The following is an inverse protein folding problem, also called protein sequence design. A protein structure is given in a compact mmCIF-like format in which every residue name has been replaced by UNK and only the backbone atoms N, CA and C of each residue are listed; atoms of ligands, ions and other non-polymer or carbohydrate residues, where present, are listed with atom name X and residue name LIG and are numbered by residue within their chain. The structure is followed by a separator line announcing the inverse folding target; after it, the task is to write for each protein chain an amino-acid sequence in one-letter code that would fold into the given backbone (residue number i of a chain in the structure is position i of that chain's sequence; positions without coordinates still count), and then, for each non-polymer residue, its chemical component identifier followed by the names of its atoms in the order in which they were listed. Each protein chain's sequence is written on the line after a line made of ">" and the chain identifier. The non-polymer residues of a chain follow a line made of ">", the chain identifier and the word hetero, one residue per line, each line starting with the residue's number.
data_IF_434210366320
#
_entry.id   IF_434210366320
#
_cell.length_a   1.000
_cell.length_b   1.000
_cell.length_c   1.000
_cell.angle_alpha   90.00
_cell.angle_beta   90.00
_cell.angle_gamma   90.00
#
_symmetry.space_group_name_H-M   'P 1'
#
loop_
_entity.id
_entity.type
_entity.pdbx_description
1 polymer ?
#
# COMPACT_ATOMS: atom_id res chain seq x y z
N UNK A 1 -20.60 -4.85 -8.30
CA UNK A 1 -21.66 -5.29 -9.80
C UNK A 1 -20.04 -4.58 -10.57
N UNK A 2 -18.59 -5.33 -11.20
CA UNK A 2 -18.19 -5.21 -12.14
C UNK A 2 -17.79 -6.44 -12.27
N UNK A 3 -17.30 -7.03 -13.76
CA UNK A 3 -17.70 -8.50 -14.17
C UNK A 3 -16.04 -8.89 -14.17
N UNK A 4 -16.44 -9.82 -13.01
CA UNK A 4 -15.30 -10.83 -13.25
C UNK A 4 -15.67 -11.71 -14.79
N UNK A 5 -14.59 -11.44 -15.73
CA UNK A 5 -14.90 -12.77 -16.68
C UNK A 5 -14.60 -14.06 -15.88
N UNK A 6 -16.00 -14.79 -15.37
CA UNK A 6 -16.36 -15.89 -15.22
C UNK A 6 -14.87 -16.78 -16.10
N UNK A 7 -14.23 -17.27 -16.08
CA UNK A 7 -13.05 -18.09 -16.51
C UNK A 7 -14.29 -19.47 -16.08
N UNK A 8 -15.20 -19.68 -16.79
CA UNK A 8 -15.74 -20.63 -16.64
C UNK A 8 -14.79 -21.78 -17.33
N UNK A 9 -13.81 -22.68 -16.02
CA UNK A 9 -13.65 -23.76 -16.54
C UNK A 9 -14.63 -24.63 -16.66
N UNK A 10 -14.54 -24.66 -17.94
CA UNK A 10 -15.73 -25.64 -19.21
C UNK A 10 -14.50 -26.64 -19.00
N UNK A 11 -15.08 -27.75 -18.68
CA UNK A 11 -14.84 -28.90 -17.90
C UNK A 11 -13.35 -29.54 -18.94
N UNK A 12 -11.87 -29.93 -17.97
CA UNK A 12 -11.09 -30.27 -18.67
C UNK A 12 -11.07 -30.77 -19.79
N UNK A 13 -11.09 -30.01 -20.98
CA UNK A 13 -11.19 -30.15 -22.02
C UNK A 13 -9.11 -30.83 -22.54
N UNK A 14 -9.03 -32.20 -22.77
CA UNK A 14 -7.58 -32.89 -22.86
C UNK A 14 -7.25 -32.27 -24.26
N UNK A 15 -6.50 -30.68 -24.16
CA UNK A 15 -6.33 -30.64 -25.76
C UNK A 15 -4.54 -31.37 -26.13
N UNK A 16 -4.80 -31.67 -27.11
CA UNK A 16 -3.93 -32.76 -27.61
C UNK A 16 -2.32 -31.35 -27.94
N UNK A 17 -1.36 -32.54 -26.76
CA UNK A 17 -0.23 -31.29 -27.08
C UNK A 17 0.72 -31.86 -28.00
N UNK A 18 1.94 -31.49 -28.66
CA UNK A 18 3.11 -31.94 -29.40
C UNK A 18 3.81 -32.29 -28.32
N UNK A 19 4.61 -33.83 -28.99
CA UNK A 19 5.76 -33.81 -27.66
C UNK A 19 6.57 -32.44 -27.36
N UNK A 20 6.91 -31.63 -27.88
CA UNK A 20 7.89 -30.58 -27.78
C UNK A 20 7.07 -29.95 -26.27
N UNK A 21 5.79 -30.01 -26.47
CA UNK A 21 4.82 -28.37 -26.47
C UNK A 21 4.58 -29.50 -24.11
N UNK A 22 4.67 -30.64 -24.75
CA UNK A 22 4.39 -31.58 -23.01
C UNK A 22 5.55 -31.39 -22.38
N UNK A 23 6.50 -30.98 -22.93
CA UNK A 23 8.73 -30.75 -22.33
C UNK A 23 8.19 -29.28 -21.37
N UNK A 24 7.14 -28.08 -21.81
CA UNK A 24 7.30 -26.88 -21.54
C UNK A 24 6.13 -27.26 -20.04
N UNK A 25 6.39 -27.28 -18.99
CA UNK A 25 5.42 -27.29 -18.19
C UNK A 25 4.13 -25.78 -17.78
N UNK A 26 3.26 -26.05 -18.01
CA UNK A 26 2.20 -25.43 -17.90
C UNK A 26 1.49 -24.65 -16.20
N UNK A 27 1.92 -23.10 -16.46
CA UNK A 27 1.66 -22.70 -15.05
C UNK A 27 0.31 -21.97 -15.45
N UNK A 28 -0.27 -21.58 -14.58
CA UNK A 28 -1.89 -20.48 -14.41
C UNK A 28 -1.33 -19.04 -15.16
N UNK A 29 0.00 -18.34 -15.13
CA UNK A 29 -0.03 -18.04 -15.25
C UNK A 29 0.40 -17.47 -16.97
N UNK A 30 1.05 -18.52 -17.45
CA UNK A 30 1.18 -19.34 -18.86
C UNK A 30 -0.12 -19.08 -19.27
N UNK A 31 -0.86 -20.17 -18.74
CA UNK A 31 -2.40 -20.94 -19.40
C UNK A 31 -3.00 -19.27 -19.45
N UNK A 32 -3.43 -18.42 -18.51
CA UNK A 32 -4.05 -17.08 -18.55
C UNK A 32 -3.55 -16.17 -19.45
N UNK A 33 -2.24 -15.93 -19.56
CA UNK A 33 -1.91 -14.78 -20.43
C UNK A 33 -1.41 -15.47 -21.80
N UNK A 34 -1.52 -16.54 -21.98
CA UNK A 34 -0.86 -16.87 -23.62
C UNK A 34 -1.64 -17.66 -24.21
N UNK A 35 -2.80 -18.40 -23.33
CA UNK A 35 -3.51 -19.53 -23.64
C UNK A 35 -3.31 -21.04 -23.46
N UNK A 36 -4.27 -21.97 -23.91
CA UNK A 36 -3.92 -23.16 -23.37
C UNK A 36 -2.71 -24.28 -23.59
N UNK A 37 -2.39 -23.12 -25.43
CA UNK A 37 -1.14 -24.12 -26.10
C UNK A 37 0.05 -23.17 -25.77
N UNK A 38 0.33 -21.74 -25.28
CA UNK A 38 1.17 -21.08 -24.75
C UNK A 38 1.41 -20.35 -26.05
N UNK A 39 0.78 -20.23 -27.68
CA UNK A 39 0.95 -19.55 -28.49
C UNK A 39 0.07 -18.31 -28.38
N UNK A 40 -1.00 -18.03 -27.71
CA UNK A 40 -1.37 -16.38 -28.08
C UNK A 40 -0.73 -15.55 -27.60
N UNK A 41 -0.92 -14.43 -28.19
CA UNK A 41 -0.06 -13.34 -28.24
C UNK A 41 -0.64 -12.32 -26.69
N UNK A 42 0.30 -11.69 -26.06
CA UNK A 42 -0.28 -10.90 -25.06
C UNK A 42 0.41 -9.29 -25.74
N UNK A 43 -0.55 -8.41 -25.95
CA UNK A 43 -0.70 -7.29 -25.90
C UNK A 43 0.15 -6.35 -24.52
N UNK A 44 0.78 -5.10 -24.80
CA UNK A 44 0.78 -4.60 -23.72
C UNK A 44 -0.26 -4.06 -22.95
N UNK A 45 -1.15 -3.25 -23.84
CA UNK A 45 -2.73 -3.47 -23.56
C UNK A 45 -3.86 -4.19 -22.41
N UNK A 46 -3.56 -5.77 -22.50
CA UNK A 46 -3.79 -6.84 -22.16
C UNK A 46 -3.13 -6.74 -20.44
N UNK A 47 -1.84 -7.21 -20.56
CA UNK A 47 -0.59 -7.33 -19.55
C UNK A 47 -0.95 -6.40 -18.64
N UNK A 48 -1.54 -4.96 -19.27
CA UNK A 48 -1.63 -3.65 -18.08
C UNK A 48 -2.58 -3.94 -17.78
N UNK A 49 -3.54 -4.36 -17.78
CA UNK A 49 -5.62 -4.88 -17.41
C UNK A 49 -4.94 -5.82 -16.70
N UNK A 50 -4.25 -6.88 -16.99
CA UNK A 50 -3.84 -7.93 -15.67
C UNK A 50 -3.02 -7.52 -14.51
N UNK A 51 -1.96 -6.57 -14.82
CA UNK A 51 -1.41 -5.94 -13.47
C UNK A 51 -2.61 -4.80 -12.72
N UNK A 52 -3.20 -4.43 -13.56
CA UNK A 52 -4.21 -3.20 -12.83
C UNK A 52 -5.00 -4.30 -11.70
N UNK A 53 -5.84 -5.21 -12.51
CA UNK A 53 -6.49 -6.38 -11.84
C UNK A 53 -5.78 -7.24 -10.45
N UNK A 54 -4.65 -7.53 -10.58
CA UNK A 54 -4.23 -8.07 -9.83
C UNK A 54 -3.39 -7.28 -8.60
N UNK A 55 -3.51 -5.60 -8.82
CA UNK A 55 -3.14 -4.78 -7.56
C UNK A 55 -4.50 -4.71 -7.03
N UNK A 56 -5.54 -4.55 -7.90
CA UNK A 56 -6.90 -4.36 -7.09
C UNK A 56 -7.47 -5.16 -6.53
N UNK A 57 -7.10 -6.68 -6.73
CA UNK A 57 -7.93 -7.96 -6.20
C UNK A 57 -7.02 -7.81 -4.86
N UNK A 58 -5.55 -7.72 -4.87
CA UNK A 58 -4.85 -7.77 -3.89
C UNK A 58 -5.18 -6.92 -2.63
N UNK A 59 -5.56 -5.48 -2.99
CA UNK A 59 -5.73 -4.44 -2.19
C UNK A 59 -7.09 -4.78 -1.59
N UNK A 60 -8.16 -5.44 -2.00
CA UNK A 60 -9.43 -5.83 -2.17
C UNK A 60 -9.34 -7.12 -0.88
N UNK A 61 -8.65 -7.90 -1.12
CA UNK A 61 -8.21 -9.00 0.06
C UNK A 61 -7.76 -8.83 1.43
N UNK A 62 -6.66 -7.42 1.26
CA UNK A 62 -6.00 -7.20 2.26
C UNK A 62 -7.45 -6.13 2.93
N UNK A 63 -7.96 -5.77 2.31
CA UNK A 63 -9.00 -4.65 3.19
C UNK A 63 -10.45 -5.72 3.74
N UNK A 64 -10.63 -7.10 3.07
CA UNK A 64 -11.52 -7.83 4.03
C UNK A 64 -10.49 -8.88 4.53
N UNK A 65 -9.38 -9.08 4.75
CA UNK A 65 -9.04 -9.83 5.69
C UNK A 65 -9.27 -8.78 7.39
N UNK A 66 -9.57 -7.80 7.18
CA UNK A 66 -9.62 -6.80 8.36
C UNK A 66 -10.81 -6.47 8.56
N UNK A 67 -11.92 -6.47 7.39
CA UNK A 67 -13.07 -6.34 7.34
C UNK A 67 -14.10 -7.38 8.10
N UNK A 68 -13.25 -8.43 8.09
CA UNK A 68 -13.86 -9.82 8.22
C UNK A 68 -15.36 -10.17 8.72
N UNK A 69 -15.86 -9.67 7.14
CA UNK A 69 -17.08 -9.88 6.67
C UNK A 69 -18.00 -8.59 6.99
N UNK A 70 -17.87 -7.31 7.49
CA UNK A 70 -18.39 -6.24 7.67
C UNK A 70 -18.36 -5.37 6.23
N UNK A 71 -18.86 -4.29 5.92
CA UNK A 71 -18.46 -3.68 4.67
C UNK A 71 -17.91 -2.71 5.39
N UNK A 72 -16.81 -2.51 6.13
CA UNK A 72 -16.33 -1.24 7.00
C UNK A 72 -15.67 -2.10 8.01
N UNK A 73 -14.40 -1.23 8.00
CA UNK A 73 -13.14 -1.45 9.04
C UNK A 73 -12.91 -0.45 9.93
N UNK A 74 -13.01 -0.55 11.13
CA UNK A 74 -12.77 0.21 12.24
C UNK A 74 -11.28 1.32 12.12
N UNK A 75 -11.49 2.58 12.63
CA UNK A 75 -10.32 3.18 12.76
C UNK A 75 -9.39 2.63 13.30
N UNK A 76 -9.23 1.44 14.49
CA UNK A 76 -8.27 0.72 14.51
C UNK A 76 -7.53 -0.14 13.70
N UNK A 77 -8.57 -1.00 12.89
CA UNK A 77 -8.51 -2.03 11.80
C UNK A 77 -8.05 -1.20 10.60
N UNK A 78 -8.18 0.02 10.40
CA UNK A 78 -7.64 0.98 9.13
C UNK A 78 -5.87 1.30 9.82
N UNK A 79 -5.54 1.69 11.22
CA UNK A 79 -4.40 1.70 11.30
C UNK A 79 -3.64 0.74 11.22
N UNK A 80 -3.92 -0.63 12.04
CA UNK A 80 -3.43 -1.71 11.91
C UNK A 80 -3.21 -2.22 10.25
N UNK A 81 -3.91 -2.18 9.54
CA UNK A 81 -4.32 -2.13 8.09
C UNK A 81 -2.58 -1.26 7.47
N UNK A 82 -2.75 -0.33 7.88
CA UNK A 82 -1.56 0.68 7.26
C UNK A 82 -0.21 -0.02 7.52
N UNK A 83 0.02 -0.33 9.19
CA UNK A 83 1.30 -0.35 9.56
C UNK A 83 1.31 -1.58 9.27
N UNK A 84 1.34 -2.58 8.64
CA UNK A 84 0.87 -4.20 8.64
C UNK A 84 2.41 -4.24 7.61
N UNK A 85 3.06 -3.83 6.87
CA UNK A 85 3.99 -4.20 6.51
C UNK A 85 5.33 -3.13 6.74
N UNK A 86 4.74 -2.16 7.93
CA UNK A 86 6.09 -1.44 8.19
C UNK A 86 6.99 -2.04 9.10
N UNK A 87 8.65 -1.51 8.99
CA UNK A 87 9.45 -1.72 9.81
C UNK A 87 9.61 -0.72 10.69
N UNK A 88 8.39 -0.78 11.67
CA UNK A 88 8.40 0.14 12.90
C UNK A 88 8.42 -0.93 14.36
N UNK A 89 9.29 -0.38 15.40
CA UNK A 89 9.68 -1.59 16.59
C UNK A 89 8.62 -1.25 17.45
N UNK A 90 8.32 -2.56 18.19
CA UNK A 90 7.17 -2.79 19.07
C UNK A 90 6.43 -1.72 19.36
N UNK A 91 7.53 -0.07 20.24
CA UNK A 91 6.63 0.50 21.46
C UNK A 91 6.21 1.72 20.47
N UNK A 92 6.99 1.99 19.34
CA UNK A 92 6.02 3.06 18.25
C UNK A 92 5.22 1.87 17.32
N UNK A 93 4.96 0.72 17.44
CA UNK A 93 3.84 0.42 16.77
C UNK A 93 2.42 0.72 17.98
N UNK A 94 3.02 0.12 19.51
CA UNK A 94 1.81 0.35 20.80
C UNK A 94 1.38 1.64 20.42
N UNK A 95 2.24 2.82 20.34
CA UNK A 95 1.87 4.24 20.59
C UNK A 95 1.26 4.82 19.37
N UNK A 96 1.27 4.31 18.12
CA UNK A 96 0.12 4.39 17.00
C UNK A 96 -0.80 4.33 17.16
N UNK A 97 -0.80 2.85 17.47
CA UNK A 97 -2.26 2.10 18.20
C UNK A 97 -3.11 2.71 19.29
N UNK A 98 -2.27 3.12 20.18
CA UNK A 98 -3.06 3.54 21.32
C UNK A 98 -3.70 5.44 21.45
N UNK A 99 -2.62 5.84 20.37
CA UNK A 99 -3.02 7.16 19.97
C UNK A 99 -4.34 7.09 19.43
N UNK A 100 -4.60 6.15 18.45
CA UNK A 100 -5.89 6.14 17.89
C UNK A 100 -6.97 5.65 18.34
N UNK A 101 -6.75 4.76 19.29
CA UNK A 101 -7.47 4.32 20.36
C UNK A 101 -7.96 5.42 21.16
N UNK A 102 -7.32 6.43 21.95
CA UNK A 102 -7.67 6.89 22.72
C UNK A 102 -8.43 8.32 21.87
N UNK A 103 -8.25 8.70 20.63
CA UNK A 103 -8.95 9.85 19.34
C UNK A 103 -10.04 8.91 18.52
N UNK A 104 -10.88 7.58 19.39
CA UNK A 104 -11.59 7.14 17.96
C UNK A 104 -12.84 6.81 19.34
N UNK A 105 -14.08 7.68 19.04
CA UNK A 105 -15.00 7.60 19.67
C UNK A 105 -15.86 6.76 19.35
N UNK A 106 -16.74 6.02 19.97
CA UNK A 106 -17.80 4.27 19.88
C UNK A 106 -18.60 4.52 18.66
N UNK A 107 -18.89 5.78 18.32
CA UNK A 107 -19.71 6.25 17.39
C UNK A 107 -19.06 6.80 16.22
N UNK A 108 -17.88 6.49 15.97
CA UNK A 108 -16.75 6.63 14.90
C UNK A 108 -16.99 5.99 13.53
N UNK A 109 -17.63 6.32 12.38
CA UNK A 109 -17.53 5.54 11.11
C UNK A 109 -16.19 4.71 10.67
N UNK A 110 -16.95 3.73 10.08
CA UNK A 110 -15.94 2.64 9.12
C UNK A 110 -15.18 3.63 8.25
N UNK A 111 -13.98 3.04 7.90
CA UNK A 111 -13.53 2.83 6.31
C UNK A 111 -13.90 1.74 5.55
N UNK A 112 -14.58 2.40 4.32
CA UNK A 112 -14.90 1.57 3.41
C UNK A 112 -14.05 1.12 2.13
N UNK A 113 -14.40 -0.02 1.68
CA UNK A 113 -13.39 -0.53 0.72
C UNK A 113 -13.48 0.63 -0.68
N UNK A 114 -14.16 1.51 -0.64
CA UNK A 114 -13.94 2.21 -1.92
C UNK A 114 -12.78 4.10 -1.45
N UNK A 115 -12.83 3.78 -0.12
CA UNK A 115 -12.21 4.92 0.67
C UNK A 115 -10.79 4.55 0.21
N UNK A 116 -10.61 3.03 1.00
CA UNK A 116 -9.54 2.44 1.10
C UNK A 116 -8.68 2.18 -0.35
N UNK A 117 -9.50 1.90 -1.47
CA UNK A 117 -9.23 1.66 -2.55
C UNK A 117 -8.44 2.95 -2.96
N UNK A 118 -8.96 3.93 -3.25
CA UNK A 118 -8.74 5.64 -3.53
C UNK A 118 -7.01 5.97 -2.74
N UNK A 119 -7.22 5.31 -1.33
CA UNK A 119 -5.73 5.52 -0.69
C UNK A 119 -5.01 4.63 -1.42
N UNK A 120 -5.16 3.21 -1.17
CA UNK A 120 -4.13 2.18 -2.05
C UNK A 120 -3.68 2.98 -3.63
N UNK A 121 -4.67 3.62 -4.48
CA UNK A 121 -4.50 4.40 -5.80
C UNK A 121 -3.17 5.12 -5.27
N UNK A 122 -3.68 6.31 -4.26
CA UNK A 122 -2.47 7.22 -3.38
C UNK A 122 -1.17 6.46 -3.15
N UNK A 123 -1.44 5.45 -2.86
CA UNK A 123 0.32 4.85 -2.36
C UNK A 123 0.60 4.46 -3.33
N UNK A 124 0.21 3.98 -4.66
CA UNK A 124 0.96 3.59 -5.72
C UNK A 124 1.41 4.75 -6.37
N UNK A 125 1.07 6.06 -6.15
CA UNK A 125 2.11 7.58 -6.57
C UNK A 125 2.84 7.79 -5.40
N UNK A 126 2.69 7.48 -4.67
CA UNK A 126 3.56 7.99 -3.27
C UNK A 126 5.34 8.69 -3.83
N UNK A 127 5.42 8.26 -5.05
CA UNK A 127 7.13 9.37 -5.65
C UNK A 127 6.21 10.47 -6.16
N UNK A 128 5.60 10.55 -6.71
CA UNK A 128 4.96 12.02 -7.09
C UNK A 128 4.75 12.68 -5.66
N UNK A 129 3.93 12.19 -4.93
CA UNK A 129 3.85 12.89 -3.45
C UNK A 129 4.39 13.17 -2.54
N UNK A 130 5.83 12.76 -2.30
CA UNK A 130 6.82 12.70 -1.84
C UNK A 130 7.51 14.01 -2.53
N UNK A 131 7.42 14.29 -4.03
CA UNK A 131 8.27 15.58 -4.41
C UNK A 131 7.31 16.79 -4.56
N UNK A 132 5.96 16.54 -4.21
CA UNK A 132 4.90 17.56 -3.95
C UNK A 132 5.38 18.18 -2.26
N UNK A 133 5.47 16.94 -1.59
CA UNK A 133 5.78 17.65 0.05
C UNK A 133 6.68 17.95 0.07
N UNK A 134 7.72 17.66 -0.56
CA UNK A 134 9.13 18.67 -0.31
C UNK A 134 9.46 19.79 -0.66
N UNK A 135 8.33 20.08 -1.68
CA UNK A 135 8.12 21.58 -1.36
C UNK A 135 7.46 22.33 -0.84
N UNK A 136 6.73 22.40 0.24
CA UNK A 136 5.95 22.84 1.60
C UNK A 136 7.54 22.31 2.48
N UNK A 137 7.94 21.77 2.26
CA UNK A 137 8.96 21.19 3.70
C UNK A 137 10.15 22.29 3.43
N UNK A 138 10.88 21.93 2.27
CA UNK A 138 11.51 23.32 1.75
C UNK A 138 10.70 24.96 1.74
N UNK A 139 9.90 25.38 2.11
CA UNK A 139 9.63 26.35 2.22
C UNK A 139 9.36 26.52 3.73
N UNK A 140 9.35 25.98 4.84
CA UNK A 140 8.98 25.92 5.90
C UNK A 140 7.57 25.99 6.34
N UNK A 141 7.03 25.55 5.36
CA UNK A 141 5.56 25.02 5.67
C UNK A 141 5.03 24.25 6.17
N UNK A 142 4.20 23.98 7.03
CA UNK A 142 4.01 23.20 7.92
C UNK A 142 2.91 21.74 6.66
N UNK A 143 2.88 20.76 6.79
CA UNK A 143 1.90 20.13 5.89
C UNK A 143 0.71 19.61 7.02
N UNK A 144 -0.56 20.85 7.33
CA UNK A 144 -1.60 20.35 7.59
C UNK A 144 -3.11 19.77 7.12
N UNK A 145 -3.77 19.66 7.29
CA UNK A 145 -4.84 18.21 6.55
C UNK A 145 -4.74 18.91 5.01
N UNK A 146 -5.56 20.69 4.92
CA UNK A 146 -5.57 20.76 3.79
C UNK A 146 -4.87 20.52 2.20
N UNK A 147 -3.20 20.99 3.19
CA UNK A 147 -2.09 21.23 2.12
C UNK A 147 -1.83 19.37 2.05
N UNK A 148 -1.78 18.55 2.81
CA UNK A 148 -2.10 16.92 2.43
C UNK A 148 -2.87 16.57 1.62
N UNK A 149 -4.05 17.17 1.67
CA UNK A 149 -5.45 16.53 0.91
C UNK A 149 -5.17 17.19 -0.84
N UNK A 150 -4.61 18.60 -0.72
CA UNK A 150 -4.42 19.28 -2.08
C UNK A 150 -2.86 18.56 -2.82
N UNK A 151 -1.99 18.21 -2.10
CA UNK A 151 -0.94 17.48 -2.65
C UNK A 151 -1.48 15.73 -3.10
N UNK A 152 -1.84 15.65 -2.01
CA UNK A 152 -2.84 14.13 -2.86
C UNK A 152 -3.77 14.11 -4.33
N UNK A 153 -4.86 15.43 -3.87
CA UNK A 153 -5.35 15.58 -5.27
C UNK A 153 -4.80 15.80 -6.27
N UNK A 154 -3.46 16.36 -6.28
CA UNK A 154 -2.19 16.63 -7.32
C UNK A 154 -1.97 16.14 -8.27
N UNK A 155 -1.35 14.44 -7.20
CA UNK A 155 -0.85 13.39 -7.68
C UNK A 155 -2.04 11.94 -8.32
N UNK A 156 -3.08 12.22 -7.20
CA UNK A 156 -4.08 11.34 -8.18
C UNK A 156 -5.11 11.78 -9.12
N UNK A 157 -4.76 12.92 -9.13
CA UNK A 157 -6.17 14.01 -9.68
C UNK A 157 -7.70 13.88 -8.91
N UNK A 158 -7.17 13.08 -7.85
CA UNK A 158 -8.86 13.45 -6.92
C UNK A 158 -8.62 13.60 -5.60
N UNK A 159 -9.40 14.34 -5.07
CA UNK A 159 -9.51 14.65 -3.76
C UNK A 159 -9.76 13.66 -2.68
N UNK A 160 -8.96 13.01 -1.90
CA UNK A 160 -9.17 12.07 -0.78
C UNK A 160 -10.33 11.89 0.44
N UNK A 161 -11.08 11.46 0.88
CA UNK A 161 -12.03 11.38 1.24
C UNK A 161 -11.77 12.32 3.03
N UNK A 162 -12.11 13.40 2.96
CA UNK A 162 -11.67 14.14 4.64
C UNK A 162 -11.57 13.37 5.72
N UNK A 163 -12.60 12.29 6.05
CA UNK A 163 -12.47 11.93 6.83
C UNK A 163 -11.27 10.86 7.01
N UNK A 164 -10.82 9.92 6.08
CA UNK A 164 -9.63 9.53 5.52
C UNK A 164 -8.38 9.92 5.78
N UNK A 165 -8.54 11.34 5.35
CA UNK A 165 -7.29 12.36 6.03
C UNK A 165 -7.11 12.54 7.33
N UNK A 166 -8.28 12.96 7.97
CA UNK A 166 -8.28 13.10 9.80
C UNK A 166 -8.34 11.67 10.21
N UNK A 167 -8.09 10.40 9.73
CA UNK A 167 -7.67 9.05 10.26
C UNK A 167 -6.25 8.94 10.26
N UNK A 168 -5.73 9.68 8.88
CA UNK A 168 -4.22 9.62 9.06
C UNK A 168 -3.53 10.72 10.38
N UNK A 169 -4.00 11.79 10.20
CA UNK A 169 -3.51 12.89 11.10
C UNK A 169 -3.76 12.23 12.34
N UNK A 170 -4.84 11.64 13.08
CA UNK A 170 -5.01 10.58 14.18
C UNK A 170 -4.01 9.72 14.50
N UNK A 171 -3.50 9.09 13.40
CA UNK A 171 -2.18 8.23 13.32
C UNK A 171 -0.90 8.80 14.05
N UNK A 172 -0.75 9.48 12.87
CA UNK A 172 0.74 10.48 12.31
C UNK A 172 1.04 11.51 13.60
N UNK A 173 -0.11 11.91 13.95
CA UNK A 173 -0.01 13.14 14.36
C UNK A 173 0.30 13.39 16.29
N UNK A 174 1.97 13.15 16.42
CA UNK A 174 2.09 13.07 17.70
C UNK A 174 2.01 13.80 18.69
N UNK A 175 1.94 15.06 18.18
CA UNK A 175 1.58 16.38 19.24
C UNK A 175 1.05 17.31 19.34
N UNK A 176 -0.12 16.82 18.60
CA UNK A 176 -1.48 16.92 18.52
C UNK A 176 -1.36 18.69 18.43
N UNK A 177 -0.65 19.14 17.30
CA UNK A 177 0.05 20.47 16.47
C UNK A 177 -0.76 20.55 15.28
N UNK A 178 -2.03 19.59 14.61
CA UNK A 178 -2.22 19.29 13.20
C UNK A 178 -1.36 19.56 12.22
N UNK A 179 0.13 18.78 12.03
CA UNK A 179 0.69 18.37 10.79
C UNK A 179 1.41 17.37 11.41
N UNK A 180 1.93 16.88 9.83
CA UNK A 180 2.08 15.27 9.91
C UNK A 180 3.71 15.97 9.89
N UNK A 181 4.54 14.37 10.45
CA UNK A 181 6.02 14.31 11.02
C UNK A 181 6.09 13.73 8.94
N UNK A 182 6.00 14.22 7.98
CA UNK A 182 6.07 13.61 7.02
C UNK A 182 7.32 12.80 6.49
N UNK A 183 8.63 13.19 7.17
CA UNK A 183 9.38 12.07 6.82
C UNK A 183 8.96 10.31 7.65
N UNK A 184 8.84 10.67 8.61
CA UNK A 184 8.06 9.52 9.18
C UNK A 184 7.21 8.74 8.73
N UNK A 185 6.23 9.67 8.09
CA UNK A 185 4.88 8.90 7.37
C UNK A 185 5.41 8.57 5.78
N UNK A 186 6.49 9.23 5.35
CA UNK A 186 6.72 8.69 4.08
C UNK A 186 7.70 7.37 4.47
N UNK A 187 8.55 7.27 5.31
CA UNK A 187 9.21 6.25 5.77
C UNK A 187 7.88 5.08 5.81
N UNK A 188 6.83 5.13 7.04
CA UNK A 188 5.95 3.99 6.80
C UNK A 188 5.15 3.76 5.68
N UNK A 189 4.52 4.69 4.62
CA UNK A 189 4.18 4.38 3.90
C UNK A 189 5.14 3.66 2.15
N UNK A 190 6.28 4.64 2.92
CA UNK A 190 7.05 3.59 1.52
C UNK A 190 7.78 2.12 2.21
N UNK A 191 7.17 1.53 2.98
CA UNK A 191 7.49 0.45 3.42
C UNK A 191 6.34 -0.46 3.44
N UNK A 192 5.20 0.34 3.51
CA UNK A 192 3.80 -0.46 2.59
C UNK A 192 3.63 -1.00 1.60
N UNK A 193 4.45 0.47 0.96
CA UNK A 193 3.96 0.51 -1.18
C UNK A 193 4.97 -1.60 -1.40
N UNK A 194 6.16 -1.30 -0.24
CA UNK A 194 6.94 -2.45 -0.94
C UNK A 194 6.20 -3.60 -0.23
N UNK A 195 5.69 -3.73 0.58
CA UNK A 195 4.86 -4.93 1.27
C UNK A 195 5.82 -5.91 1.93
N UNK A 196 7.01 -5.06 2.11
CA UNK A 196 8.04 -5.89 2.80
C UNK A 196 9.18 -6.97 1.94
N UNK A 197 8.78 -6.26 0.46
CA UNK A 197 9.35 -7.59 -0.07
C UNK A 197 10.80 -6.45 -0.47
N UNK A 198 11.00 -5.21 -0.26
CA UNK A 198 12.25 -4.27 -0.34
C UNK A 198 12.89 -5.47 0.85
N UNK A 199 13.29 -6.04 0.52
CA UNK A 199 14.72 -7.12 1.68
C UNK A 199 15.51 -5.52 1.67
N UNK A 200 16.67 -4.87 2.62
CA UNK A 200 17.91 -4.51 2.80
C UNK A 200 18.73 -5.93 2.22
N UNK A 201 19.09 -6.04 1.48
CA UNK A 201 19.93 -7.52 1.23
C UNK A 201 21.16 -7.05 1.75
N UNK A 202 21.11 -5.61 2.28
CA UNK A 202 22.08 -5.36 3.38
C UNK A 202 22.39 -6.06 4.88
N UNK A 203 22.58 -7.57 5.01
CA UNK A 203 22.98 -7.90 6.26
C UNK A 203 22.76 -6.59 7.27
N UNK A 204 22.27 -6.74 7.86
CA UNK A 204 22.01 -6.13 9.39
C UNK A 204 22.81 -5.86 10.48
N UNK A 205 24.41 -7.26 9.86
CA UNK A 205 25.27 -7.08 10.64
C UNK A 205 26.59 -6.55 9.53
N UNK A 206 27.70 -6.05 10.03
CA UNK A 206 28.59 -5.29 8.90
C UNK A 206 29.56 -4.36 9.38
N UNK A 207 30.74 -3.77 8.80
CA UNK A 207 31.16 -3.15 8.90
C UNK A 207 30.40 -1.38 8.91
N UNK A 208 29.63 -1.58 7.78
CA UNK A 208 28.75 0.05 7.05
C UNK A 208 27.88 -0.30 8.39
N UNK A 209 26.91 -1.22 8.34
CA UNK A 209 25.68 -0.44 9.26
C UNK A 209 26.63 -0.02 10.97
N UNK A 210 27.79 -0.50 11.22
CA UNK A 210 28.52 -0.02 12.98
C UNK A 210 29.07 1.46 11.99
N UNK A 211 29.51 1.57 11.00
CA UNK A 211 30.28 3.10 11.01
C UNK A 211 29.13 3.84 10.90
N UNK A 212 27.83 3.44 10.28
CA UNK A 212 26.67 4.46 9.69
C UNK A 212 26.39 4.67 11.29
N UNK A 213 25.93 3.76 12.70
CA UNK A 213 25.72 3.78 13.77
C UNK A 213 26.67 4.87 14.42
N UNK A 214 27.87 4.17 14.73
CA UNK A 214 29.23 5.93 15.14
C UNK A 214 28.74 7.13 14.41
N UNK A 215 28.77 6.96 13.08
CA UNK A 215 28.67 8.63 12.84
C UNK A 215 27.37 9.23 13.39
N UNK A 216 26.14 8.73 13.49
CA UNK A 216 25.08 8.88 14.00
C UNK A 216 24.94 9.55 15.28
N UNK A 217 25.86 8.63 16.18
CA UNK A 217 26.01 8.95 17.35
C UNK A 217 27.12 10.58 17.95
N UNK A 218 28.01 9.99 16.88
CA UNK A 218 28.75 11.50 16.88
C UNK A 218 28.41 12.54 16.33
N UNK A 219 27.64 12.35 15.53
CA UNK A 219 26.65 13.71 14.71
C UNK A 219 25.54 14.30 15.69
N UNK A 220 25.45 13.53 16.54
CA UNK A 220 24.43 13.99 17.92
C UNK A 220 24.71 15.10 18.57
N UNK A 221 26.28 15.19 18.97
CA UNK A 221 26.97 15.76 19.93
C UNK A 221 27.67 17.28 19.22
#
# INVERSE_FOLDING_TARGET
>A
MFAARSAQLHGTCLVPKSEEDVKKQDTTLLLHLFGLRGSDKLSFEEFRRFYQNLQEEIMEIEFHEFARGKSSISPMDFARLILRYTIVNKDDYHTYINRVKERTAPEDRGVTLSQWARFSLFLNNLEEFTTAVRLYANADMPVSPPEFARAVQTTIGEPLDPYLVSLIYRIFDANDDQTLSYPEFLAVMNDRLHRGLKGKLEKSWGWKPFKNCVINELSRY
#
